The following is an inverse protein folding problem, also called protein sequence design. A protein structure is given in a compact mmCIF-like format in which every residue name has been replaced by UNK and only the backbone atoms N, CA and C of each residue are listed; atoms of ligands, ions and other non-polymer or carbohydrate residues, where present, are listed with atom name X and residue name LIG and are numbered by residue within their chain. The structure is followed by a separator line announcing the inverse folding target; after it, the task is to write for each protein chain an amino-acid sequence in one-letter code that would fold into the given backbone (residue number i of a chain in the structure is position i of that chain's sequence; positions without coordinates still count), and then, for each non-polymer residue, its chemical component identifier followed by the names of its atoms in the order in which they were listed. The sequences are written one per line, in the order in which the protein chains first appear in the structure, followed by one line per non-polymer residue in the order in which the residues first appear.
data_IF_549731441230
#
_entry.id   IF_549731441230
#
_cell.length_a   1.000
_cell.length_b   1.000
_cell.length_c   1.000
_cell.angle_alpha   90.00
_cell.angle_beta   90.00
_cell.angle_gamma   90.00
#
_symmetry.space_group_name_H-M   'P 1'
#
loop_
_entity.id
_entity.type
_entity.pdbx_description
1 polymer ?
#
# COMPACT_ATOMS: atom_id res chain seq x y z
N UNK A 1 7.95 6.24 17.49
CA UNK A 1 7.08 6.06 16.86
C UNK A 1 7.08 4.65 16.17
N UNK A 2 6.20 3.44 16.15
CA UNK A 2 6.30 2.31 15.26
C UNK A 2 5.48 2.65 13.51
N UNK A 3 6.50 2.65 12.99
CA UNK A 3 6.03 1.97 11.50
C UNK A 3 5.70 1.30 10.57
N UNK A 4 4.89 0.95 9.97
CA UNK A 4 4.09 -0.16 9.32
C UNK A 4 4.06 0.43 7.75
N UNK A 5 4.02 -0.93 6.91
CA UNK A 5 3.84 -1.22 5.79
C UNK A 5 2.24 -1.98 6.07
N UNK A 6 1.16 -1.41 4.71
CA UNK A 6 0.02 -2.12 5.10
C UNK A 6 -0.83 -3.53 4.59
N UNK A 7 -0.43 -3.30 2.93
CA UNK A 7 -0.97 -4.64 2.32
C UNK A 7 0.32 -5.80 2.77
N UNK A 8 -0.92 -6.76 3.07
CA UNK A 8 -0.16 -8.44 3.85
C UNK A 8 0.75 -7.95 5.08
N UNK A 9 1.26 -6.99 5.85
CA UNK A 9 1.97 -6.56 6.79
C UNK A 9 0.39 -6.97 7.92
N UNK A 10 0.10 -5.27 8.31
CA UNK A 10 -1.56 -5.57 8.74
C UNK A 10 -2.60 -5.39 8.29
N UNK A 11 -3.12 -5.85 6.99
CA UNK A 11 -4.03 -6.54 6.29
C UNK A 11 -3.85 -7.41 5.51
N UNK A 12 -4.89 -8.41 5.77
CA UNK A 12 -4.40 -9.58 5.10
C UNK A 12 -4.13 -10.21 3.71
N UNK A 13 -4.32 -9.04 2.74
CA UNK A 13 -4.85 -9.27 1.71
C UNK A 13 -3.84 -7.72 1.19
N UNK A 14 -4.11 -7.46 0.14
CA UNK A 14 -4.08 -6.75 -1.14
C UNK A 14 -4.84 -5.63 -0.85
N UNK A 15 -4.56 -5.14 -0.10
CA UNK A 15 -5.89 -3.31 -0.23
C UNK A 15 -6.49 -3.14 -1.40
N UNK A 16 -5.71 -2.83 -2.54
CA UNK A 16 -6.10 -1.93 -4.02
C UNK A 16 -6.92 -3.10 -4.56
N UNK A 17 -6.29 -4.30 -4.52
CA UNK A 17 -6.70 -5.71 -5.30
C UNK A 17 -8.26 -5.86 -4.77
N UNK A 18 -8.33 -5.84 -3.38
CA UNK A 18 -9.48 -6.36 -2.90
C UNK A 18 -10.99 -5.20 -3.36
N UNK A 19 -10.04 -3.70 -3.19
CA UNK A 19 -10.83 -2.74 -3.75
C UNK A 19 -11.65 -2.96 -4.86
N UNK A 20 -10.59 -3.24 -6.20
CA UNK A 20 -10.23 -3.30 -7.44
C UNK A 20 -11.99 -4.48 -7.58
N UNK A 21 -11.77 -5.48 -6.78
CA UNK A 21 -12.44 -6.48 -6.63
C UNK A 21 -14.24 -6.35 -6.70
N UNK A 22 -13.61 -5.20 -5.44
CA UNK A 22 -15.22 -5.13 -4.37
C UNK A 22 -16.15 -4.18 -5.58
N UNK A 23 -15.38 -3.10 -6.26
CA UNK A 23 -15.61 -2.42 -7.35
C UNK A 23 -16.21 -3.02 -8.45
N UNK A 24 -15.89 -4.09 -8.77
CA UNK A 24 -16.19 -5.13 -10.10
C UNK A 24 -17.53 -5.85 -9.60
N UNK A 25 -17.74 -6.45 -8.14
CA UNK A 25 -18.84 -6.57 -7.30
C UNK A 25 -20.19 -5.65 -7.88
N UNK A 26 -19.56 -4.54 -7.20
CA UNK A 26 -20.84 -3.85 -7.22
C UNK A 26 -21.53 -2.79 -7.92
N UNK A 27 -20.28 -2.30 -9.17
CA UNK A 27 -20.90 -1.52 -10.44
C UNK A 27 -20.11 -2.16 -11.45
N UNK A 28 -21.44 -2.76 -11.69
CA UNK A 28 -21.06 -4.03 -13.50
C UNK A 28 -20.15 -3.13 -14.64
N UNK A 29 -20.39 -1.70 -14.44
CA UNK A 29 -19.75 -0.62 -15.45
C UNK A 29 -18.34 -0.52 -15.58
N UNK A 30 -17.98 -1.09 -14.34
CA UNK A 30 -15.96 -0.82 -14.20
C UNK A 30 -16.18 -2.44 -14.88
N UNK A 31 -16.61 -3.33 -15.67
CA UNK A 31 -16.39 -4.26 -15.85
C UNK A 31 -15.81 -3.94 -17.90
N UNK A 32 -16.35 -3.39 -17.95
CA UNK A 32 -15.68 -2.50 -19.55
C UNK A 32 -14.60 -1.54 -19.10
N UNK A 33 -13.76 -1.73 -18.19
CA UNK A 33 -12.41 -1.25 -18.58
C UNK A 33 -11.69 -2.44 -18.43
N UNK A 34 -11.99 -3.97 -18.22
CA UNK A 34 -11.34 -4.95 -18.38
C UNK A 34 -10.21 -5.03 -19.04
N UNK A 35 -10.88 -5.08 -20.39
CA UNK A 35 -10.09 -5.00 -21.79
C UNK A 35 -9.28 -4.06 -21.80
N UNK A 36 -9.13 -2.79 -21.29
CA UNK A 36 -7.65 -1.76 -20.65
C UNK A 36 -6.84 -2.68 -19.59
N UNK A 37 -7.43 -2.98 -18.44
CA UNK A 37 -6.76 -3.35 -17.91
C UNK A 37 -5.71 -4.40 -18.18
N UNK A 38 -6.11 -5.53 -18.96
CA UNK A 38 -5.73 -6.49 -19.75
C UNK A 38 -4.51 -6.39 -20.86
N UNK A 39 -4.86 -5.15 -21.44
CA UNK A 39 -3.85 -4.57 -22.57
C UNK A 39 -3.09 -4.01 -21.48
N UNK A 40 -2.84 -3.28 -20.60
CA UNK A 40 -2.02 -2.33 -19.65
C UNK A 40 -1.28 -4.07 -19.14
N UNK A 41 -2.37 -4.72 -18.73
CA UNK A 41 -1.45 -5.82 -17.84
C UNK A 41 -0.27 -6.48 -18.97
N UNK A 42 -0.72 -6.90 -20.18
CA UNK A 42 0.40 -7.95 -21.32
C UNK A 42 1.20 -6.98 -21.73
N UNK A 43 1.19 -5.61 -21.89
CA UNK A 43 2.20 -4.73 -22.35
C UNK A 43 3.05 -4.22 -21.08
N UNK A 44 2.86 -3.80 -20.17
CA UNK A 44 3.96 -3.94 -18.66
C UNK A 44 4.49 -5.04 -17.99
N UNK A 45 3.81 -6.48 -17.99
CA UNK A 45 4.59 -7.54 -18.18
C UNK A 45 5.19 -8.49 -18.80
N UNK A 46 4.56 -8.24 -20.06
CA UNK A 46 4.98 -9.35 -21.22
C UNK A 46 6.02 -8.87 -21.88
N UNK A 47 5.65 -7.20 -22.49
CA UNK A 47 6.39 -6.76 -23.43
C UNK A 47 7.59 -5.49 -22.43
N UNK A 48 7.31 -5.51 -21.53
CA UNK A 48 7.93 -4.39 -20.20
C UNK A 48 8.10 -2.83 -21.21
N UNK A 49 7.12 -2.71 -21.87
CA UNK A 49 6.94 -1.31 -22.01
C UNK A 49 6.25 -0.71 -21.07
N UNK A 50 6.79 0.53 -20.73
CA UNK A 50 5.94 1.87 -19.38
C UNK A 50 6.62 1.76 -18.54
N UNK A 51 6.36 2.57 -17.39
CA UNK A 51 6.49 2.52 -15.96
C UNK A 51 5.22 1.73 -15.29
N UNK A 52 5.71 1.38 -14.27
CA UNK A 52 5.08 0.90 -13.09
C UNK A 52 3.30 1.97 -12.48
N UNK A 53 3.84 3.11 -12.66
CA UNK A 53 3.38 3.96 -12.30
C UNK A 53 1.93 4.64 -13.60
N UNK A 54 2.61 4.34 -15.36
CA UNK A 54 1.66 3.83 -15.93
C UNK A 54 0.77 3.14 -15.91
N UNK A 55 1.21 2.09 -15.57
CA UNK A 55 0.16 0.65 -15.73
C UNK A 55 -0.98 0.75 -14.58
N UNK A 56 -0.19 1.28 -13.36
CA UNK A 56 -1.56 1.76 -12.20
C UNK A 56 -2.54 2.96 -12.30
N UNK A 57 -1.71 3.84 -13.71
CA UNK A 57 -3.02 4.55 -13.82
C UNK A 57 -3.81 4.58 -14.96
N UNK A 58 -3.65 3.70 -15.80
CA UNK A 58 -4.61 2.57 -16.78
C UNK A 58 -5.46 1.82 -15.52
N UNK A 59 -4.99 0.99 -14.72
CA UNK A 59 -5.66 0.00 -14.02
C UNK A 59 -6.56 0.42 -13.00
N UNK A 60 -6.42 2.14 -13.03
CA UNK A 60 -6.96 3.07 -12.30
C UNK A 60 -8.15 3.57 -12.88
N UNK A 61 -8.32 3.32 -14.05
CA UNK A 61 -9.44 4.12 -15.01
C UNK A 61 -10.65 3.60 -14.65
N UNK A 62 -10.93 2.77 -14.19
CA UNK A 62 -12.38 2.39 -13.70
C UNK A 62 -12.82 3.32 -12.60
N UNK A 63 -12.11 4.07 -11.74
CA UNK A 63 -12.93 4.79 -10.79
C UNK A 63 -14.01 6.22 -10.99
N UNK A 64 -13.55 6.31 -12.45
CA UNK A 64 -14.91 6.70 -13.75
C UNK A 64 -15.82 6.76 -13.09
N UNK A 65 -16.04 5.55 -12.90
CA UNK A 65 -17.64 4.35 -12.80
C UNK A 65 -18.02 4.36 -10.96
N UNK A 66 -17.82 4.87 -10.58
CA UNK A 66 -17.76 4.95 -9.13
C UNK A 66 -17.94 6.06 -8.37
N UNK A 67 -18.78 6.20 -7.01
CA UNK A 67 -19.04 7.21 -6.51
C UNK A 67 -18.39 7.83 -5.12
N UNK A 68 -16.88 7.35 -5.79
CA UNK A 68 -15.51 7.87 -5.34
C UNK A 68 -15.32 7.63 -3.74
N UNK A 69 -15.35 8.65 -2.85
CA UNK A 69 -15.52 8.54 -1.04
C UNK A 69 -15.90 7.67 -0.57
N UNK A 70 -17.27 8.16 -1.17
CA UNK A 70 -18.51 7.24 -0.53
C UNK A 70 -18.57 5.66 -0.52
N UNK A 71 -17.68 5.08 -1.99
CA UNK A 71 -17.69 3.38 -1.97
C UNK A 71 -16.48 3.26 -1.09
N UNK A 72 -15.38 4.21 -0.80
CA UNK A 72 -14.26 3.67 -0.20
C UNK A 72 -14.74 3.60 0.98
N UNK A 73 -15.50 4.47 1.74
CA UNK A 73 -15.50 4.30 3.10
C UNK A 73 -16.52 2.98 3.02
N UNK A 74 -17.52 2.51 2.71
CA UNK A 74 -18.55 1.29 1.99
C UNK A 74 -17.51 0.32 2.00
N UNK A 75 -16.15 0.47 0.81
CA UNK A 75 -15.58 -1.34 1.33
C UNK A 75 -14.75 -0.71 2.43
N UNK A 76 -14.17 -0.13 3.57
CA UNK A 76 -13.68 0.04 4.64
C UNK A 76 -14.59 -1.06 5.95
N UNK A 77 -15.70 -0.13 5.96
CA UNK A 77 -16.76 -1.07 6.71
C UNK A 77 -17.38 -2.45 6.12
N UNK A 78 -16.98 -3.26 5.22
CA UNK A 78 -17.46 -4.27 5.10
C UNK A 78 -15.70 -5.51 5.06
N UNK A 79 -15.00 -4.35 5.08
CA UNK A 79 -12.97 -4.99 5.43
C UNK A 79 -12.52 -4.50 5.71
N UNK A 80 -12.80 -4.01 6.95
CA UNK A 80 -12.06 -3.33 8.32
C UNK A 80 -11.38 -4.34 8.90
N UNK A 81 -12.52 -5.89 9.11
CA UNK A 81 -11.84 -6.78 9.68
C UNK A 81 -10.59 -8.03 9.60
N UNK A 82 -10.11 -7.28 8.38
CA UNK A 82 -9.34 -7.98 7.83
C UNK A 82 -8.25 -7.41 8.04
N UNK A 83 -7.81 -6.19 8.95
CA UNK A 83 -6.92 -5.99 10.18
C UNK A 83 -6.56 -7.28 10.70
N UNK A 84 -5.09 -7.10 11.11
CA UNK A 84 -4.85 -8.52 11.21
C UNK A 84 -4.84 -8.62 12.87
N UNK A 85 -4.77 -9.27 13.89
CA UNK A 85 -5.04 -9.52 15.74
C UNK A 85 -3.96 -8.69 16.05
N UNK A 86 -2.37 -8.99 15.48
CA UNK A 86 -1.45 -8.79 16.24
C UNK A 86 -1.05 -6.88 16.08
N UNK A 87 -1.43 -6.73 14.75
CA UNK A 87 -1.67 -5.17 14.64
C UNK A 87 -2.26 -4.70 15.64
N UNK A 88 -3.52 -4.94 16.02
CA UNK A 88 -4.50 -4.24 17.14
C UNK A 88 -3.71 -4.67 18.44
N UNK A 89 -3.16 -5.72 19.02
CA UNK A 89 -2.40 -5.97 20.09
C UNK A 89 -0.92 -4.97 20.54
N UNK A 90 -0.64 -4.32 19.06
CA UNK A 90 0.74 -3.50 19.34
C UNK A 90 0.23 -2.02 19.20
N UNK A 91 -0.80 -1.66 18.59
CA UNK A 91 -1.06 -0.84 18.01
C UNK A 91 -1.07 0.29 19.40
N UNK A 92 -0.04 1.54 18.38
CA UNK A 92 -0.18 2.84 19.41
C UNK A 92 -0.65 4.36 18.62
N UNK A 93 -1.36 5.22 19.02
CA UNK A 93 -1.75 6.24 18.87
C UNK A 93 -1.03 7.16 17.76
N UNK A 94 0.01 7.30 17.73
CA UNK A 94 1.64 7.35 17.11
C UNK A 94 2.20 6.75 15.72
N UNK A 95 1.09 5.58 15.72
CA UNK A 95 1.43 4.53 14.69
C UNK A 95 1.54 5.30 13.19
N UNK A 96 2.73 5.05 12.43
CA UNK A 96 2.66 5.48 11.30
C UNK A 96 3.16 4.77 10.01
N UNK A 97 1.57 4.63 8.67
CA UNK A 97 1.50 3.51 8.01
C UNK A 97 2.09 4.30 6.59
N UNK A 98 2.90 3.47 6.07
CA UNK A 98 3.54 3.91 4.63
C UNK A 98 3.61 3.14 3.59
N UNK A 99 2.55 3.11 2.87
CA UNK A 99 2.06 2.40 1.68
C UNK A 99 2.22 2.40 0.25
N UNK A 100 2.22 1.56 -0.32
CA UNK A 100 2.49 1.94 -2.31
C UNK A 100 1.25 1.45 -2.65
N UNK A 101 -0.19 1.46 -1.79
CA UNK A 101 -1.27 2.09 -1.77
C UNK A 101 -2.14 3.24 -2.15
N UNK A 102 -3.45 3.65 -2.82
CA UNK A 102 -3.93 4.87 -3.00
C UNK A 102 -3.77 5.47 -1.38
N UNK A 103 -3.56 6.57 -1.43
CA UNK A 103 -3.88 7.58 -0.44
C UNK A 103 -5.65 7.58 -0.37
N UNK A 104 -6.28 8.15 -1.46
CA UNK A 104 -7.78 8.30 -0.88
C UNK A 104 -8.56 6.67 -0.32
N UNK A 105 -8.23 5.96 -0.49
CA UNK A 105 -8.13 4.35 -0.03
C UNK A 105 -8.02 3.99 1.15
N UNK A 106 -6.61 4.67 1.67
CA UNK A 106 -5.84 4.25 3.20
C UNK A 106 -6.71 5.44 3.66
N UNK A 107 -6.78 6.47 3.38
CA UNK A 107 -6.86 7.62 4.56
C UNK A 107 -7.86 7.98 5.57
N UNK A 108 -9.11 6.73 5.07
CA UNK A 108 -10.04 7.07 6.04
C UNK A 108 -9.80 6.28 7.05
N UNK A 109 -8.63 5.45 7.45
CA UNK A 109 -8.81 4.24 8.01
C UNK A 109 -7.56 5.69 9.41
N UNK A 110 -7.25 6.45 8.97
CA UNK A 110 -6.66 7.40 10.44
C UNK A 110 -7.45 7.40 11.43
N UNK A 111 -8.58 7.77 10.45
CA UNK A 111 -9.50 8.23 12.55
C UNK A 111 -10.22 6.89 12.82
N UNK A 112 -10.54 5.70 11.95
CA UNK A 112 -10.72 4.58 12.60
C UNK A 112 -9.92 4.27 13.28
N UNK A 113 -8.39 3.95 12.95
CA UNK A 113 -7.36 3.76 13.81
C UNK A 113 -6.76 4.12 14.64
N UNK A 114 -6.59 5.90 14.50
CA UNK A 114 -6.04 6.84 15.37
C UNK A 114 -4.41 7.11 14.73
N UNK A 115 -4.55 6.73 13.64
CA UNK A 115 -3.04 6.63 13.00
C UNK A 115 -2.75 8.15 11.79
N UNK A 116 -1.81 7.82 11.30
CA UNK A 116 -1.17 8.86 10.37
C UNK A 116 -0.74 7.74 8.94
N UNK A 117 -1.44 8.70 7.58
CA UNK A 117 -0.67 7.34 6.57
C UNK A 117 -0.57 8.45 5.41
N UNK A 118 0.67 7.75 5.28
CA UNK A 118 1.49 8.20 4.00
C UNK A 118 1.32 6.86 3.38
N UNK A 119 0.96 7.70 1.48
CA UNK A 119 0.68 6.61 0.76
C UNK A 119 0.50 7.06 -0.93
N UNK A 120 0.20 6.61 -1.68
CA UNK A 120 0.39 6.96 -3.33
C UNK A 120 -0.57 8.21 -3.24
N UNK A 121 -0.21 9.04 -3.67
CA UNK A 121 -1.04 10.33 -4.20
C UNK A 121 -1.66 9.54 -5.56
N UNK A 122 -3.34 9.39 -5.30
CA UNK A 122 -3.60 9.20 -6.56
C UNK A 122 -5.09 9.59 -6.10
N UNK A 123 -5.62 10.57 -7.72
CA UNK A 123 -6.71 11.17 -8.22
C UNK A 123 -8.03 10.05 -7.92
N UNK A 124 -8.77 10.23 -7.12
CA UNK A 124 -9.92 8.97 -6.97
C UNK A 124 -11.28 9.12 -8.13
N UNK A 125 -11.11 10.16 -8.80
CA UNK A 125 -11.50 10.71 -9.75
C UNK A 125 -11.20 10.27 -11.56
N UNK A 126 -9.91 10.32 -11.75
CA UNK A 126 -9.26 10.55 -12.89
C UNK A 126 -8.01 9.03 -12.46
N UNK A 127 -8.21 8.48 -11.46
CA UNK A 127 -7.09 7.01 -10.77
C UNK A 127 -5.48 7.76 -11.98
N UNK A 128 -5.45 8.84 -11.61
CA UNK A 128 -3.71 9.59 -11.86
C UNK A 128 -3.44 10.07 -10.66
N UNK A 129 -1.72 9.39 -10.84
CA UNK A 129 -0.61 9.81 -10.10
C UNK A 129 -0.41 11.22 -9.67
N UNK A 130 -0.39 11.77 -8.46
CA UNK A 130 0.01 13.69 -8.21
C UNK A 130 1.61 12.69 -7.61
N UNK A 131 2.63 12.66 -8.36
CA UNK A 131 3.97 12.45 -8.13
C UNK A 131 3.99 10.78 -7.98
N UNK A 132 5.38 10.43 -7.46
CA UNK A 132 5.69 9.01 -7.66
C UNK A 132 4.99 8.36 -6.94
N UNK A 133 4.82 6.73 -7.45
CA UNK A 133 4.64 5.72 -6.16
C UNK A 133 5.37 5.84 -5.19
N UNK A 134 4.42 5.78 -3.97
CA UNK A 134 5.41 5.46 -2.46
C UNK A 134 5.37 4.43 -2.01
N UNK A 135 7.08 3.58 -2.93
CA UNK A 135 7.43 2.58 -3.27
C UNK A 135 9.44 2.72 -3.02
N UNK A 136 9.61 1.56 -2.20
CA UNK A 136 11.34 1.88 -1.74
C UNK A 136 11.48 3.20 -1.04
N UNK A 137 12.86 3.82 -1.78
CA UNK A 137 13.23 4.86 -1.38
C UNK A 137 12.63 6.19 -1.20
N UNK A 138 11.25 6.08 -2.05
CA UNK A 138 9.99 7.22 -2.05
C UNK A 138 9.75 7.18 -0.77
N UNK A 139 9.22 6.23 -0.43
CA UNK A 139 8.66 5.87 1.13
C UNK A 139 9.67 6.36 2.34
N UNK A 140 10.66 6.40 2.03
CA UNK A 140 11.47 7.20 2.92
C UNK A 140 11.82 8.68 2.83
N UNK A 141 12.08 9.27 1.52
CA UNK A 141 11.61 10.71 1.55
C UNK A 141 10.29 11.20 1.89
N UNK A 142 9.10 10.48 1.59
CA UNK A 142 7.97 10.83 2.37
C UNK A 142 8.14 11.00 3.60
N UNK A 143 8.41 10.14 4.15
CA UNK A 143 8.34 9.96 5.83
C UNK A 143 9.11 11.30 6.37
N UNK A 144 10.49 11.31 6.05
CA UNK A 144 11.38 12.36 6.04
C UNK A 144 10.64 13.69 5.82
N UNK A 145 10.09 14.11 4.70
CA UNK A 145 9.07 15.58 4.39
C UNK A 145 8.04 15.55 5.38
N UNK A 146 7.57 14.29 6.38
CA UNK A 146 6.40 14.47 7.05
C UNK A 146 7.04 14.69 8.56
N UNK A 147 8.11 13.53 8.84
CA UNK A 147 8.78 13.60 10.20
C UNK A 147 10.50 14.49 9.68
N UNK A 148 11.04 15.18 10.09
CA UNK A 148 12.24 15.61 9.41
C UNK A 148 13.42 14.44 10.40
N UNK A 149 12.88 15.27 11.66
CA UNK A 149 14.16 14.42 12.95
C UNK A 149 12.94 13.03 13.63
N UNK A 150 12.00 12.57 12.72
CA UNK A 150 11.13 11.90 13.26
C UNK A 150 12.70 10.07 13.25
N UNK A 151 12.14 9.36 14.92
CA UNK A 151 12.66 8.14 14.82
C UNK A 151 11.64 7.19 15.20
N UNK A 152 11.87 5.87 13.65
CA UNK A 152 11.19 4.60 13.84
C UNK A 152 11.80 3.57 15.22
N UNK A 153 11.08 3.57 16.31
CA UNK A 153 11.58 2.43 17.08
C UNK A 153 11.57 1.22 16.77
N UNK A 154 10.20 1.06 15.75
CA UNK A 154 10.49 -0.68 15.11
C UNK A 154 9.27 -0.79 13.78
N UNK A 155 9.47 -1.13 12.37
CA UNK A 155 9.50 -1.14 11.24
C UNK A 155 8.73 -2.08 11.16
N UNK A 156 7.91 -3.04 10.45
CA UNK A 156 7.08 -3.85 10.06
C UNK A 156 6.88 -3.68 8.58
N UNK A 157 7.09 -4.90 7.47
CA UNK A 157 6.67 -5.33 6.41
C UNK A 157 6.63 -6.70 5.72
N UNK A 158 5.44 -6.90 5.04
CA UNK A 158 5.70 -8.20 4.79
C UNK A 158 7.33 -8.75 3.31
N UNK A 159 7.65 -7.60 3.25
CA UNK A 159 8.38 -7.31 1.63
C UNK A 159 10.01 -6.14 2.48
N UNK A 160 11.31 -7.47 1.84
CA UNK A 160 12.52 -6.36 1.77
C UNK A 160 12.70 -5.74 0.70
N UNK A 161 11.42 -5.15 -0.13
CA UNK A 161 11.33 -3.86 -1.19
C UNK A 161 11.44 -2.73 0.01
N UNK A 162 10.98 -3.09 1.22
CA UNK A 162 11.23 -1.78 1.88
C UNK A 162 12.40 -1.69 3.13
N UNK A 163 13.21 -2.39 2.77
CA UNK A 163 14.47 -2.01 3.46
C UNK A 163 15.18 -0.69 3.71
N UNK A 164 15.06 0.24 2.58
CA UNK A 164 15.40 1.56 3.29
C UNK A 164 14.70 2.91 4.45
N UNK A 165 13.43 1.85 4.33
CA UNK A 165 13.03 2.42 5.95
C UNK A 165 13.17 1.58 7.00
N UNK A 166 13.54 -0.13 7.15
CA UNK A 166 14.08 -0.86 7.77
C UNK A 166 15.38 -0.38 8.07
N UNK A 167 16.05 0.61 7.36
CA UNK A 167 17.87 0.50 7.58
C UNK A 167 17.44 2.28 8.46
N UNK A 168 16.74 2.62 8.85
CA UNK A 168 16.50 3.68 9.47
C UNK A 168 15.56 3.63 11.38
N UNK A 169 15.15 1.94 11.20
CA UNK A 169 14.53 1.85 12.58
C UNK A 169 15.50 1.29 13.66
N UNK A 170 14.80 1.26 14.91
CA UNK A 170 15.98 0.54 15.25
C UNK A 170 15.95 -0.69 15.87
N UNK A 171 14.32 -1.33 15.04
CA UNK A 171 14.37 -2.51 15.13
C UNK A 171 13.43 -2.82 13.55
N UNK A 172 13.53 -4.24 12.85
CA UNK A 172 12.85 -4.30 11.99
C UNK A 172 12.41 -5.49 11.59
N UNK A 173 11.04 -5.79 11.40
CA UNK A 173 10.33 -7.54 11.42
C UNK A 173 9.81 -7.50 9.78
N UNK A 174 10.16 -8.68 9.44
CA UNK A 174 9.12 -9.11 8.41
C UNK A 174 7.71 -9.94 8.97
N UNK A 175 6.84 -9.77 8.35
CA UNK A 175 5.63 -10.04 8.49
C UNK A 175 5.16 -11.22 7.39
N UNK A 176 5.69 -12.57 7.38
CA UNK A 176 4.93 -13.41 7.12
C UNK A 176 3.93 -14.01 7.69
N UNK A 177 2.83 -13.99 7.30
CA UNK A 177 0.84 -14.37 7.56
C UNK A 177 0.88 -13.54 9.12
N UNK A 178 1.07 -14.50 10.17
CA UNK A 178 0.54 -13.76 11.53
C UNK A 178 2.24 -13.66 12.33
N UNK A 179 2.95 -14.25 11.63
CA UNK A 179 4.87 -14.06 12.20
C UNK A 179 5.61 -13.01 12.09
N UNK A 180 5.96 -12.84 12.73
CA UNK A 180 7.24 -11.77 12.81
C UNK A 180 8.38 -12.31 13.27
N UNK A 181 9.25 -12.26 12.05
CA UNK A 181 10.59 -12.53 11.32
C UNK A 181 11.79 -11.28 11.81
N UNK A 182 12.50 -11.48 12.31
CA UNK A 182 13.91 -10.59 12.44
C UNK A 182 14.46 -10.21 11.09
N UNK A 183 14.54 -8.48 10.92
CA UNK A 183 14.84 -8.69 9.24
C UNK A 183 16.41 -8.54 9.26
N UNK A 184 16.23 -9.46 8.21
CA UNK A 184 17.89 -10.30 7.22
C UNK A 184 17.86 -8.88 6.55
N UNK A 185 18.88 -7.98 6.87
CA UNK A 185 19.72 -7.10 6.60
C UNK A 185 20.82 -7.71 5.05
N UNK A 186 21.07 -9.37 5.36
CA UNK A 186 21.84 -9.58 4.01
C UNK A 186 21.15 -9.97 2.83
N UNK A 187 19.76 -10.13 2.83
CA UNK A 187 18.85 -11.03 2.23
C UNK A 187 19.23 -10.24 0.74
N UNK A 188 19.64 -9.12 0.33
CA UNK A 188 20.16 -8.54 -0.71
C UNK A 188 21.39 -9.83 -1.54
N UNK A 189 22.07 -9.58 -0.36
CA UNK A 189 23.64 -10.03 -0.96
C UNK A 189 23.30 -11.80 -1.16
N UNK A 190 22.09 -12.46 -0.48
CA UNK A 190 22.33 -13.67 -1.06
C UNK A 190 21.93 -13.57 -2.35
N UNK A 191 20.61 -13.03 -2.90
CA UNK A 191 19.91 -12.77 -4.13
C UNK A 191 21.09 -12.48 -5.03
N UNK A 192 22.18 -11.84 -5.01
CA UNK A 192 22.70 -11.50 -5.82
C UNK A 192 24.14 -12.44 -6.23
N UNK A 193 23.95 -14.06 -5.59
CA UNK A 193 25.13 -15.17 -5.52
C UNK A 193 24.40 -16.53 -6.25
N UNK A 194 22.86 -16.08 -6.48
CA UNK A 194 22.67 -17.22 -7.20
C UNK A 194 21.90 -16.50 -8.64
#
# INVERSE_FOLDING_TARGET
MNVFDFDKTIYYSDSTRDFVLWCFRHYPKTLLYLPLIGYATVRYYAFHIGTKTEFKEKMYRFLKAIKGKEDVERFWKEKISGIKPFYKEIHKDDDVIISASPEFLLKPLEKKLNITVIASKVDINTGKYDGLNCYHAEKVKRFRELYPDGKIDTFYSDSYSDEPLALLADKAYIVDGDMLIDWDYTHHKKNLRT
#
